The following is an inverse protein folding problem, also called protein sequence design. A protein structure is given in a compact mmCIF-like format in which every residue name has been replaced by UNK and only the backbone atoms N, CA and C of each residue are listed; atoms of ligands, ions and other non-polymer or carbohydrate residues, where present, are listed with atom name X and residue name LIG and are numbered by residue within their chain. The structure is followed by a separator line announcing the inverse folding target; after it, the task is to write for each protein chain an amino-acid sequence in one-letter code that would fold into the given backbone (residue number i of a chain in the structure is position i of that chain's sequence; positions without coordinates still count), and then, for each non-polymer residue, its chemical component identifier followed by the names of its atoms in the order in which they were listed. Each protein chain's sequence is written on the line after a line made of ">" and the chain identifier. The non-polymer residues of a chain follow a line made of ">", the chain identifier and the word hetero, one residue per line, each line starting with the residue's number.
data_IF_178566889036
#
_entry.id   IF_178566889036
#
_cell.length_a   1.000
_cell.length_b   1.000
_cell.length_c   1.000
_cell.angle_alpha   90.00
_cell.angle_beta   90.00
_cell.angle_gamma   90.00
#
_symmetry.space_group_name_H-M   'P 1'
#
loop_
_entity.id
_entity.type
_entity.pdbx_description
1 polymer ?
#
# COMPACT_ATOMS: atom_id res chain seq x y z
N UNK A 1 -10.62 10.96 -5.17
CA UNK A 1 -9.64 10.32 -3.80
C UNK A 1 -8.08 9.74 -5.12
N UNK A 2 -7.06 10.45 -4.53
CA UNK A 2 -6.23 9.72 -5.01
C UNK A 2 -5.19 9.40 -4.21
N UNK A 3 -4.64 8.33 -4.49
CA UNK A 3 -3.93 7.68 -3.15
C UNK A 3 -2.39 7.22 -3.97
N UNK A 4 -1.49 7.21 -3.35
CA UNK A 4 0.32 6.70 -3.53
C UNK A 4 0.03 5.52 -2.86
N UNK A 5 0.77 4.77 -3.17
CA UNK A 5 1.19 3.49 -2.82
C UNK A 5 3.14 3.40 -2.74
N UNK A 6 3.17 2.82 -1.64
CA UNK A 6 5.01 2.68 -1.41
C UNK A 6 5.02 1.53 -0.98
N UNK A 7 5.95 0.89 -1.54
CA UNK A 7 6.70 -0.58 -1.18
C UNK A 7 7.84 -0.51 -1.09
N UNK A 8 7.72 -1.09 0.35
CA UNK A 8 9.25 -1.30 1.45
C UNK A 8 9.60 -2.55 1.40
N UNK A 9 10.65 -2.26 0.50
CA UNK A 9 11.42 -4.27 0.69
C UNK A 9 12.81 -3.52 -0.46
N UNK A 10 13.79 -4.36 0.17
CA UNK A 10 14.71 -4.45 -0.96
C UNK A 10 14.94 -5.73 -2.13
N UNK A 11 14.47 -6.84 -1.32
CA UNK A 11 14.32 -8.13 -2.21
C UNK A 11 13.15 -7.55 -3.31
N UNK A 12 12.56 -6.76 -3.46
CA UNK A 12 11.44 -5.82 -4.69
C UNK A 12 12.43 -5.58 -5.08
N UNK A 13 13.24 -4.67 -4.96
CA UNK A 13 14.58 -3.59 -5.65
C UNK A 13 15.28 -4.92 -6.72
N UNK A 14 15.91 -5.38 -5.87
CA UNK A 14 16.64 -6.84 -6.52
C UNK A 14 15.57 -7.61 -7.41
N UNK A 15 14.54 -7.42 -7.44
CA UNK A 15 14.15 -8.44 -8.10
C UNK A 15 13.65 -9.75 -7.81
N UNK A 16 13.89 -10.09 -6.99
CA UNK A 16 13.87 -11.19 -5.67
C UNK A 16 12.45 -11.96 -5.22
N UNK A 17 11.29 -10.44 -5.58
CA UNK A 17 10.17 -10.80 -5.10
C UNK A 17 9.55 -9.38 -5.83
N UNK A 18 8.58 -10.17 -7.09
CA UNK A 18 7.30 -9.46 -7.77
C UNK A 18 6.40 -8.71 -6.28
N UNK A 19 6.31 -7.76 -6.73
CA UNK A 19 5.42 -6.56 -5.72
C UNK A 19 4.06 -6.39 -6.33
N UNK A 20 3.35 -7.99 -5.76
CA UNK A 20 2.28 -8.43 -6.23
C UNK A 20 1.01 -7.30 -5.51
N UNK A 21 1.53 -7.16 -3.72
CA UNK A 21 0.75 -6.37 -2.78
C UNK A 21 0.63 -4.83 -4.17
N UNK A 22 1.31 -3.93 -4.23
CA UNK A 22 0.95 -2.61 -4.89
C UNK A 22 -0.19 -3.55 -6.25
N UNK A 23 -0.22 -4.12 -6.90
CA UNK A 23 -1.12 -4.53 -7.92
C UNK A 23 -2.18 -5.24 -7.47
N UNK A 24 -1.80 -5.82 -6.01
CA UNK A 24 -3.43 -6.02 -5.91
C UNK A 24 -4.18 -5.12 -5.64
N UNK A 25 -3.45 -4.30 -4.00
CA UNK A 25 -4.29 -2.76 -3.94
C UNK A 25 -4.51 -1.50 -5.23
N UNK A 26 -3.82 -1.76 -5.96
CA UNK A 26 -4.47 -1.23 -6.75
C UNK A 26 -5.68 -1.23 -7.99
N UNK A 27 -5.60 -2.24 -8.16
CA UNK A 27 -7.01 -3.25 -8.68
C UNK A 27 -8.16 -3.20 -7.34
N UNK A 28 -7.95 -3.15 -6.17
CA UNK A 28 -9.12 -3.15 -5.18
C UNK A 28 -9.40 -1.23 -5.09
N UNK A 29 -8.39 -0.39 -5.13
CA UNK A 29 -8.79 0.96 -4.96
C UNK A 29 -9.62 1.88 -6.45
N UNK A 30 -8.91 0.82 -7.26
CA UNK A 30 -9.78 1.39 -8.75
C UNK A 30 -11.60 0.75 -8.73
N UNK A 31 -11.34 -0.76 -8.35
CA UNK A 31 -13.09 -1.06 -7.96
C UNK A 31 -13.90 -0.08 -7.40
N UNK A 32 -12.94 0.76 -6.42
CA UNK A 32 -13.95 1.85 -5.02
C UNK A 32 -13.91 2.99 -6.05
N UNK A 33 -13.29 3.25 -7.17
CA UNK A 33 -13.25 4.34 -7.77
C UNK A 33 -12.28 5.73 -7.38
N UNK A 34 -11.37 4.57 -6.54
CA UNK A 34 -10.30 5.50 -6.72
C UNK A 34 -8.74 5.53 -7.40
N UNK A 35 -8.07 6.91 -7.31
CA UNK A 35 -7.11 6.97 -8.56
C UNK A 35 -6.03 6.39 -7.62
N UNK A 36 -5.32 5.68 -8.03
CA UNK A 36 -3.22 5.31 -7.45
C UNK A 36 -3.20 6.24 -8.66
N UNK A 37 -2.19 7.34 -8.09
CA UNK A 37 -1.44 8.07 -9.01
C UNK A 37 0.14 7.69 -8.72
N UNK A 38 0.45 7.07 -8.03
CA UNK A 38 1.94 7.09 -7.58
C UNK A 38 1.71 5.49 -7.14
N UNK A 39 2.80 4.96 -7.72
CA UNK A 39 3.33 3.32 -6.95
C UNK A 39 5.20 4.10 -6.85
N UNK A 40 5.42 3.61 -5.48
CA UNK A 40 6.86 3.65 -6.10
C UNK A 40 7.31 2.38 -4.93
N UNK A 41 8.44 1.89 -5.30
CA UNK A 41 9.49 0.70 -4.60
C UNK A 41 10.71 1.53 -4.03
N UNK A 42 11.05 1.24 -2.71
CA UNK A 42 11.97 1.73 -1.72
C UNK A 42 12.82 0.96 -0.90
N UNK A 43 14.32 0.73 -0.43
CA UNK A 43 14.73 0.24 0.10
C UNK A 43 14.04 0.18 1.92
N UNK A 44 14.99 -0.74 2.32
CA UNK A 44 14.20 -1.01 3.99
C UNK A 44 15.47 0.46 4.63
N UNK A 45 15.49 1.47 4.46
CA UNK A 45 16.17 2.65 4.99
C UNK A 45 15.03 3.76 5.29
N UNK A 46 15.61 3.89 6.46
CA UNK A 46 14.59 4.77 7.42
C UNK A 46 14.54 6.47 6.86
N UNK A 47 15.19 6.94 6.07
CA UNK A 47 15.78 8.09 5.85
C UNK A 47 14.94 8.27 4.54
N UNK A 48 15.18 7.03 3.71
CA UNK A 48 14.26 7.11 2.31
C UNK A 48 12.93 7.21 2.70
N UNK A 49 12.40 6.04 3.50
CA UNK A 49 11.37 5.69 3.90
C UNK A 49 10.70 7.25 4.56
N UNK A 50 10.93 7.87 5.90
CA UNK A 50 10.56 9.00 6.04
C UNK A 50 10.39 10.38 4.71
N UNK A 51 11.41 10.42 3.96
CA UNK A 51 11.86 11.39 3.25
C UNK A 51 10.37 11.08 1.95
N UNK A 52 10.02 9.81 1.50
CA UNK A 52 9.15 9.64 0.65
C UNK A 52 7.38 9.58 0.79
N UNK A 53 7.94 9.48 2.28
CA UNK A 53 6.27 9.16 2.43
C UNK A 53 5.66 11.06 3.30
N UNK A 54 6.94 11.38 3.63
CA UNK A 54 6.01 12.96 3.02
C UNK A 54 6.16 13.50 2.56
N UNK A 55 7.05 13.15 1.35
CA UNK A 55 6.35 13.81 -0.22
C UNK A 55 5.03 12.99 -0.46
N UNK A 56 5.15 11.85 -0.32
CA UNK A 56 3.92 11.17 -0.72
C UNK A 56 2.64 11.98 0.18
N UNK A 57 2.63 12.26 1.23
CA UNK A 57 1.75 12.83 2.13
C UNK A 57 1.27 13.76 1.86
N UNK A 58 2.40 14.85 0.92
CA UNK A 58 2.10 16.38 0.80
C UNK A 58 1.08 16.14 -0.84
N UNK A 59 1.44 15.09 -1.48
CA UNK A 59 0.75 15.03 -3.04
C UNK A 59 -0.56 14.20 -2.91
N UNK A 60 -1.27 13.43 -2.50
CA UNK A 60 -1.92 12.60 -2.59
C UNK A 60 -3.08 12.67 -0.82
N UNK A 61 -4.10 12.32 -1.52
CA UNK A 61 -5.23 12.63 -0.50
C UNK A 61 -5.11 11.23 1.15
N UNK A 62 -4.56 10.00 0.21
CA UNK A 62 -3.88 9.10 1.33
C UNK A 62 -2.78 8.47 0.82
N UNK A 63 -2.04 7.63 1.52
CA UNK A 63 -0.61 7.00 1.62
C UNK A 63 -0.96 5.74 1.82
N UNK A 64 -0.28 4.31 1.23
CA UNK A 64 -0.71 3.59 1.56
C UNK A 64 0.84 2.98 1.31
N UNK A 65 1.31 2.35 2.91
CA UNK A 65 2.99 1.72 2.97
C UNK A 65 2.70 0.42 3.08
N UNK A 66 3.73 -0.87 2.27
CA UNK A 66 3.69 -1.97 2.34
C UNK A 66 4.81 -2.63 2.66
N UNK A 67 4.91 -2.95 4.27
CA UNK A 67 6.39 -3.95 4.16
C UNK A 67 6.62 -3.37 5.17
N UNK A 68 8.23 -4.05 5.75
CA UNK A 68 8.86 -3.38 6.86
C UNK A 68 8.37 -3.34 8.18
N UNK A 69 7.53 -3.94 8.41
CA UNK A 69 6.66 -4.45 10.16
C UNK A 69 7.39 -5.14 10.42
N UNK A 70 7.95 -6.40 10.39
CA UNK A 70 8.69 -7.71 11.06
C UNK A 70 9.33 -7.01 12.49
N UNK A 71 9.84 -8.13 13.03
CA UNK A 71 10.05 -7.55 13.98
C UNK A 71 11.61 -7.48 14.22
N UNK A 72 12.07 -8.25 12.45
CA UNK A 72 13.79 -7.84 12.35
C UNK A 72 14.70 -6.63 12.23
N UNK A 73 16.04 -6.52 12.32
CA UNK A 73 16.69 -5.33 12.39
C UNK A 73 16.80 -4.59 11.31
N UNK A 74 16.24 -4.97 10.20
CA UNK A 74 15.90 -4.33 8.97
C UNK A 74 14.51 -3.86 8.70
N UNK A 75 13.83 -4.14 9.09
CA UNK A 75 12.07 -3.55 9.23
C UNK A 75 12.54 -2.11 10.07
N UNK A 76 12.11 -1.13 9.25
CA UNK A 76 12.46 0.06 9.27
C UNK A 76 11.40 1.12 9.22
N UNK A 77 10.18 0.63 9.11
CA UNK A 77 9.12 1.48 8.28
C UNK A 77 8.23 2.03 9.33
N UNK A 78 7.60 1.65 10.40
CA UNK A 78 7.99 2.29 12.14
C UNK A 78 8.31 3.59 12.12
N UNK A 79 10.03 3.36 12.53
CA UNK A 79 10.79 4.65 12.09
C UNK A 79 10.81 5.51 11.12
N UNK A 80 10.75 4.55 10.00
CA UNK A 80 10.31 5.62 8.72
C UNK A 80 9.30 6.57 8.71
N UNK A 81 8.00 5.66 8.90
CA UNK A 81 6.96 6.60 9.16
C UNK A 81 6.82 7.73 10.29
N UNK A 82 7.23 7.35 11.35
CA UNK A 82 7.40 8.00 12.44
C UNK A 82 8.30 9.33 11.98
N UNK A 83 9.23 9.40 11.81
CA UNK A 83 9.81 10.52 11.14
C UNK A 83 9.32 11.73 10.14
N UNK A 84 8.83 10.69 9.25
CA UNK A 84 7.86 11.75 8.19
C UNK A 84 6.99 12.71 8.90
N UNK A 85 6.57 12.12 9.99
CA UNK A 85 5.70 13.58 10.46
C UNK A 85 5.90 14.29 11.72
N UNK A 86 7.12 13.45 12.10
CA UNK A 86 7.95 14.06 13.02
C UNK A 86 7.52 13.53 14.55
N UNK A 87 6.81 12.50 15.28
CA UNK A 87 6.40 11.67 15.88
C UNK A 87 7.88 10.93 16.46
N UNK A 88 7.95 10.87 17.46
CA UNK A 88 8.42 9.90 18.26
C UNK A 88 7.69 8.19 18.28
N UNK A 89 8.54 7.27 18.48
CA UNK A 89 8.04 5.49 18.39
C UNK A 89 7.91 5.56 19.97
N UNK A 90 7.03 4.84 20.29
CA UNK A 90 6.40 4.92 21.75
C UNK A 90 5.64 3.33 21.83
N UNK A 91 5.70 2.88 23.08
CA UNK A 91 5.07 1.76 23.11
C UNK A 91 3.75 1.79 23.27
N UNK A 92 2.78 0.89 22.44
CA UNK A 92 1.16 1.18 22.08
C UNK A 92 0.65 -0.27 23.02
N UNK A 93 -0.26 0.31 24.21
CA UNK A 93 -0.70 -0.58 24.44
C UNK A 93 -1.59 -1.20 24.23
N UNK A 94 -2.59 -0.91 23.40
CA UNK A 94 -3.45 -1.58 22.80
C UNK A 94 -3.16 -2.75 21.58
N UNK A 95 -1.63 -2.38 21.29
CA UNK A 95 -1.13 -2.62 20.40
C UNK A 95 -0.53 -4.50 21.05
N UNK A 96 -0.01 -3.82 22.57
CA UNK A 96 0.47 -5.06 22.97
C UNK A 96 -0.20 -6.46 23.81
N UNK A 97 -1.85 -5.11 23.90
CA UNK A 97 -2.45 -6.28 24.54
C UNK A 97 -3.58 -7.51 23.14
N UNK A 98 -3.42 -6.68 22.10
CA UNK A 98 -3.55 -7.45 20.94
C UNK A 98 -2.84 -8.77 20.61
N UNK A 99 -1.63 -8.42 20.74
CA UNK A 99 -0.38 -9.51 20.48
C UNK A 99 -0.01 -10.21 21.60
N UNK A 100 -0.64 -9.86 22.96
CA UNK A 100 -0.87 -10.96 23.97
C UNK A 100 -1.96 -11.94 23.95
N UNK A 101 -2.80 -11.49 23.07
CA UNK A 101 -4.39 -12.26 22.55
C UNK A 101 -3.95 -13.39 21.48
N UNK A 102 -3.28 -12.74 20.74
CA UNK A 102 -3.33 -13.90 19.71
C UNK A 102 -2.41 -15.05 20.02
N UNK A 103 -0.44 -14.84 20.41
CA UNK A 103 0.28 -15.07 20.27
C UNK A 103 0.07 -16.77 21.77
N UNK A 104 0.11 -17.92 21.05
CA UNK A 104 0.68 -19.09 22.09
C UNK A 104 1.88 -19.49 22.82
N UNK A 105 2.38 -18.38 22.37
CA UNK A 105 3.72 -18.28 22.18
C UNK A 105 4.20 -17.15 23.53
N UNK A 106 4.74 -17.44 24.26
CA UNK A 106 4.87 -16.88 25.74
C UNK A 106 5.47 -15.25 25.16
N UNK A 107 4.96 -14.45 25.76
CA UNK A 107 4.99 -12.81 25.61
C UNK A 107 6.54 -12.74 25.90
N UNK A 108 7.86 -13.06 26.24
CA UNK A 108 9.00 -13.07 26.25
C UNK A 108 9.61 -13.01 25.18
N UNK A 109 9.21 -13.89 23.88
CA UNK A 109 10.37 -14.32 22.84
C UNK A 109 9.70 -13.34 21.60
N UNK A 110 8.67 -12.62 22.01
CA UNK A 110 8.50 -11.30 20.92
C UNK A 110 8.45 -10.50 21.24
N UNK A 111 10.03 -9.51 20.48
CA UNK A 111 10.35 -8.87 20.83
C UNK A 111 10.14 -7.36 21.48
N UNK A 112 10.49 -6.96 22.25
CA UNK A 112 9.62 -5.46 22.52
C UNK A 112 9.27 -4.69 22.02
N UNK A 113 10.17 -4.57 20.38
CA UNK A 113 9.76 -3.95 19.41
C UNK A 113 8.35 -3.86 18.74
N UNK A 114 8.00 -5.26 18.64
CA UNK A 114 6.57 -5.42 18.05
C UNK A 114 5.72 -4.26 18.01
N UNK A 115 5.22 -3.81 19.88
CA UNK A 115 4.26 -3.36 20.13
C UNK A 115 4.90 -1.79 20.15
N UNK A 116 5.16 -1.31 19.45
CA UNK A 116 6.00 0.30 19.17
C UNK A 116 5.51 0.78 18.17
N UNK A 117 4.60 1.62 18.39
CA UNK A 117 3.91 2.69 17.20
C UNK A 117 4.26 4.25 17.30
N UNK A 118 4.09 5.23 15.88
CA UNK A 118 3.84 6.40 16.00
C UNK A 118 3.15 7.16 17.22
N UNK A 119 3.71 8.04 17.90
CA UNK A 119 2.81 8.79 18.92
C UNK A 119 1.67 8.83 18.20
N UNK A 120 0.41 8.91 19.06
CA UNK A 120 -1.28 8.98 18.40
C UNK A 120 -1.41 8.13 17.46
N UNK A 121 -0.77 7.02 16.68
CA UNK A 121 -1.11 6.05 15.66
C UNK A 121 -2.38 5.73 15.78
N UNK A 122 -3.20 5.38 15.16
CA UNK A 122 -4.12 4.80 15.27
C UNK A 122 -3.67 2.85 14.89
N UNK A 123 -3.85 1.93 15.81
CA UNK A 123 -3.40 0.37 14.94
C UNK A 123 -4.61 0.34 14.50
N UNK A 124 -3.96 -0.95 13.26
CA UNK A 124 -4.96 -1.48 12.72
C UNK A 124 -4.33 -3.09 12.92
N UNK A 125 -5.35 -4.10 13.78
CA UNK A 125 -5.21 -5.14 14.20
C UNK A 125 -4.85 -6.33 13.20
N UNK A 126 -3.71 -7.49 13.53
CA UNK A 126 -3.53 -8.04 12.28
C UNK A 126 -3.73 -9.15 12.88
N UNK A 127 -4.92 -10.02 12.35
CA UNK A 127 -5.60 -11.01 12.81
C UNK A 127 -4.98 -12.26 12.09
N UNK A 128 -3.85 -12.28 10.83
CA UNK A 128 -3.22 -14.16 10.08
C UNK A 128 -2.20 -13.50 10.75
N UNK A 129 -1.31 -12.37 10.94
CA UNK A 129 0.22 -12.45 11.98
C UNK A 129 -0.13 -11.61 13.09
N UNK A 130 1.54 -11.41 13.30
CA UNK A 130 1.43 -10.76 14.70
C UNK A 130 1.92 -8.97 14.58
N UNK A 131 2.42 -8.94 13.69
CA UNK A 131 2.85 -7.11 13.30
C UNK A 131 1.63 -6.74 13.12
N UNK A 132 1.26 -5.65 14.52
CA UNK A 132 0.10 -4.54 13.68
C UNK A 132 -0.04 -3.50 12.95
N UNK A 133 -0.16 -3.33 11.78
CA UNK A 133 -0.55 -2.09 10.92
C UNK A 133 -0.85 -0.79 11.79
N UNK A 134 -0.22 0.28 11.19
CA UNK A 134 -0.87 1.46 11.71
C UNK A 134 -1.51 2.69 10.60
N UNK A 135 -2.29 4.12 11.49
CA UNK A 135 -2.50 4.71 10.43
C UNK A 135 -1.94 5.98 11.23
N UNK A 136 -1.37 7.02 10.79
CA UNK A 136 -0.90 8.19 10.88
C UNK A 136 -1.14 9.64 10.12
N UNK A 137 -2.25 10.14 10.59
CA UNK A 137 -2.42 11.51 9.37
C UNK A 137 -3.31 10.71 8.40
N UNK A 138 -2.84 10.52 7.11
CA UNK A 138 -3.48 9.96 5.73
C UNK A 138 -2.50 9.04 5.53
N UNK A 139 -1.79 8.47 6.16
CA UNK A 139 -0.68 7.24 6.17
C UNK A 139 -1.28 5.98 6.61
N UNK A 140 -1.41 5.09 5.85
CA UNK A 140 -2.08 3.99 6.43
C UNK A 140 -0.98 2.52 5.68
N UNK A 141 -0.57 1.92 7.44
CA UNK A 141 0.74 1.18 7.27
C UNK A 141 0.42 -0.20 7.46
N UNK A 142 0.39 -0.92 6.68
CA UNK A 142 0.17 -2.65 6.50
C UNK A 142 1.18 -3.42 6.23
N UNK A 143 1.24 -4.64 6.69
CA UNK A 143 2.30 -5.40 6.64
C UNK A 143 2.77 -5.79 5.02
N UNK A 144 3.80 -6.44 4.77
CA UNK A 144 4.28 -6.84 3.34
C UNK A 144 4.50 -8.19 3.47
N UNK A 145 3.46 -9.05 4.07
CA UNK A 145 2.88 -10.73 3.86
C UNK A 145 1.68 -9.98 3.01
N UNK A 146 1.13 -10.57 1.95
CA UNK A 146 0.22 -10.78 1.36
C UNK A 146 -1.10 -10.93 1.62
N UNK A 147 -1.08 -11.83 2.71
CA UNK A 147 -2.60 -12.26 3.23
C UNK A 147 -2.72 -11.81 4.28
N UNK A 148 -1.75 -10.91 4.85
CA UNK A 148 -2.12 -10.00 6.36
C UNK A 148 -2.78 -8.95 5.63
N UNK A 149 -1.78 -8.21 4.48
CA UNK A 149 -2.00 -6.79 3.93
C UNK A 149 -3.50 -7.19 3.01
N UNK A 150 -3.83 -7.96 2.88
CA UNK A 150 -5.61 -8.66 2.16
C UNK A 150 -6.27 -8.05 3.35
N UNK A 151 -6.23 -8.91 4.27
CA UNK A 151 -7.40 -8.47 5.43
C UNK A 151 -7.29 -7.35 6.20
N UNK A 152 -6.31 -6.77 6.72
CA UNK A 152 -5.76 -5.15 7.12
C UNK A 152 -6.38 -4.49 6.30
N UNK A 153 -6.53 -4.31 4.90
CA UNK A 153 -7.21 -3.63 3.70
C UNK A 153 -8.25 -3.69 3.76
N UNK A 154 -9.36 -4.65 4.05
CA UNK A 154 -10.18 -5.19 4.23
C UNK A 154 -11.08 -4.37 5.64
N UNK A 155 -10.41 -3.98 5.85
CA UNK A 155 -10.82 -3.15 7.24
C UNK A 155 -10.80 -2.02 7.10
N UNK A 156 -9.80 -1.17 6.83
CA UNK A 156 -9.69 0.09 6.05
C UNK A 156 -9.95 0.54 4.84
N UNK A 157 -10.68 -0.72 4.46
CA UNK A 157 -11.30 -0.14 2.45
C UNK A 157 -12.39 0.75 2.70
N UNK A 158 -13.49 0.33 3.35
CA UNK A 158 -14.59 1.96 3.38
C UNK A 158 -14.17 3.07 3.65
N UNK A 159 -12.61 3.29 3.96
CA UNK A 159 -12.14 4.48 4.12
C UNK A 159 -11.77 5.38 2.56
N UNK A 160 -11.59 4.52 1.93
CA UNK A 160 -11.40 4.38 0.54
C UNK A 160 -12.31 4.95 -0.46
N UNK A 161 -13.14 6.00 -0.54
CA UNK A 161 -13.84 5.79 -1.27
C UNK A 161 -13.89 7.02 -2.42
N UNK A 162 -14.07 6.82 -3.85
CA UNK A 162 -14.06 7.74 -4.72
C UNK A 162 -15.27 7.93 -6.13
N UNK A 163 -15.29 8.25 -6.98
CA UNK A 163 -16.44 8.56 -8.14
C UNK A 163 -15.69 7.16 -8.99
N UNK A 164 -17.31 6.07 -8.80
CA UNK A 164 -16.78 4.25 -9.93
C UNK A 164 -16.65 5.17 -11.62
N UNK A 165 -15.71 4.70 -11.96
CA UNK A 165 -15.09 4.64 -12.97
C UNK A 165 -15.38 3.27 -13.76
N UNK A 166 -17.05 3.97 -14.68
CA UNK A 166 -16.69 2.31 -15.66
C UNK A 166 -15.97 2.25 -16.68
N UNK A 167 -15.47 1.00 -16.78
CA UNK A 167 -14.34 0.26 -17.29
C UNK A 167 -15.28 -0.73 -18.51
N UNK A 168 -14.96 -0.01 -19.59
CA UNK A 168 -15.59 -1.17 -20.69
C UNK A 168 -14.31 -2.04 -21.67
N UNK A 169 -13.48 -3.49 -21.55
CA UNK A 169 -12.98 -3.92 -22.30
C UNK A 169 -13.37 -4.76 -23.37
N UNK A 170 -12.89 -4.31 -24.57
CA UNK A 170 -13.69 -4.54 -25.95
C UNK A 170 -12.01 -5.43 -26.48
N UNK A 171 -12.05 -6.79 -26.93
CA UNK A 171 -11.33 -7.48 -27.31
C UNK A 171 -10.68 -7.18 -29.31
N UNK A 172 -10.04 -7.22 -29.39
CA UNK A 172 -10.29 -6.88 -30.74
C UNK A 172 -8.82 -7.24 -31.55
N UNK A 173 -9.17 -8.00 -32.43
CA UNK A 173 -8.08 -8.96 -33.68
C UNK A 173 -7.74 -8.35 -34.40
N UNK A 174 -6.93 -7.11 -34.30
CA UNK A 174 -6.20 -6.15 -35.38
C UNK A 174 -5.15 -5.71 -34.88
N UNK A 175 -4.08 -5.61 -35.19
CA UNK A 175 -2.14 -5.14 -35.04
C UNK A 175 -3.32 -3.54 -34.48
N UNK A 176 -2.17 -3.30 -33.18
CA UNK A 176 -2.78 -1.82 -32.44
C UNK A 176 -2.28 -0.72 -33.79
N UNK A 177 -1.88 -0.48 -35.04
CA UNK A 177 -1.57 0.69 -35.61
C UNK A 177 -2.90 0.33 -36.51
N UNK A 178 -3.56 -0.53 -36.15
CA UNK A 178 -4.90 -0.20 -37.15
C UNK A 178 -5.94 0.55 -36.74
N UNK A 179 -5.67 0.34 -34.85
CA UNK A 179 -6.19 1.08 -33.70
C UNK A 179 -6.49 2.15 -33.80
N UNK A 180 -4.83 3.35 -34.18
CA UNK A 180 -4.96 4.84 -33.81
C UNK A 180 -6.29 5.52 -34.22
N UNK A 181 -6.39 5.82 -35.39
CA UNK A 181 -7.63 6.28 -36.35
C UNK A 181 -8.79 6.56 -35.10
N UNK A 182 -9.33 5.77 -34.79
CA UNK A 182 -10.46 4.70 -33.58
C UNK A 182 -10.42 5.51 -32.18
N UNK A 183 -8.93 5.12 -31.77
CA UNK A 183 -8.73 5.50 -30.47
C UNK A 183 -8.98 6.70 -30.14
N UNK A 184 -8.33 7.74 -31.68
CA UNK A 184 -8.34 9.19 -31.23
C UNK A 184 -9.51 9.62 -31.54
N UNK A 185 -10.51 9.05 -32.49
CA UNK A 185 -11.83 9.69 -32.89
C UNK A 185 -12.79 9.49 -31.16
N UNK A 186 -12.93 8.21 -30.88
CA UNK A 186 -13.05 8.09 -28.99
C UNK A 186 -12.61 8.71 -28.00
N UNK A 187 -11.21 9.15 -28.34
CA UNK A 187 -11.16 10.46 -27.37
C UNK A 187 -11.64 12.00 -27.19
N UNK A 188 -11.65 12.15 -28.56
CA UNK A 188 -12.14 13.44 -29.28
C UNK A 188 -13.87 13.28 -29.58
N UNK A 189 -15.04 12.62 -29.43
CA UNK A 189 -16.09 12.72 -29.43
C UNK A 189 -16.22 12.37 -27.74
N UNK A 190 -15.91 11.75 -26.97
CA UNK A 190 -15.76 11.21 -25.49
C UNK A 190 -15.19 11.72 -24.73
N UNK A 191 -15.87 12.10 -23.39
CA UNK A 191 -14.74 11.93 -22.25
C UNK A 191 -14.22 10.94 -21.49
N UNK A 192 -13.92 10.25 -22.61
CA UNK A 192 -13.06 8.79 -22.19
C UNK A 192 -11.71 8.53 -21.92
N UNK A 193 -10.88 7.72 -21.47
CA UNK A 193 -9.28 7.23 -21.20
C UNK A 193 -9.66 6.39 -21.88
N UNK A 194 -8.78 6.33 -22.84
CA UNK A 194 -8.62 4.47 -23.65
C UNK A 194 -6.84 4.66 -23.74
N UNK A 195 -6.76 3.12 -23.61
CA UNK A 195 -6.04 2.63 -22.91
C UNK A 195 -5.86 1.41 -23.88
N UNK A 196 -4.55 1.00 -24.89
CA UNK A 196 -4.38 -0.53 -25.60
C UNK A 196 -3.28 -1.01 -24.62
N UNK A 197 -3.78 -2.39 -24.79
CA UNK A 197 -2.82 -3.00 -24.44
C UNK A 197 -3.11 -4.40 -25.23
N UNK A 198 -1.83 -4.45 -25.73
CA UNK A 198 -1.16 -5.46 -26.62
C UNK A 198 -1.80 -7.01 -25.74
N UNK A 199 -2.23 -8.11 -26.42
CA UNK A 199 -2.57 -9.55 -25.55
C UNK A 199 -1.40 -10.16 -26.11
N UNK A 200 -0.74 -11.42 -25.40
CA UNK A 200 0.47 -12.19 -25.25
C UNK A 200 0.83 -12.91 -27.11
N UNK A 201 -0.86 -12.71 -27.68
CA UNK A 201 -0.79 -13.49 -29.29
C UNK A 201 -0.10 -12.84 -30.10
N UNK A 202 0.89 -11.58 -30.13
CA UNK A 202 1.37 -10.90 -31.28
C UNK A 202 3.06 -11.14 -31.09
#
# INVERSE_FOLDING_TARGET
>A
MRVAIVSVGDELLTGETVNTNAAWLGRQLRDRGVTVGRVTVIPDDQQEIARVVNEQHAAADAVIVTGGLGPTHDDRTVEGVAAAFGRSVEFHEAAREWIDSISEYAASDLVDGTAVLPTGARQLPNQVGVAPGFVVENCYVLPGVPEEMHQMFEEIAPEFVGEPTNVTVVEIAEPESALLERIEQLRTEFPVSVGSYPGDNV
#
